data_IF_415235499913
#
_entry.id   IF_415235499913
#
_cell.length_a   1.000
_cell.length_b   1.000
_cell.length_c   1.000
_cell.angle_alpha   90.00
_cell.angle_beta   90.00
_cell.angle_gamma   90.00
#
_symmetry.space_group_name_H-M   'P 1'
#
loop_
_entity.id
_entity.type
_entity.pdbx_description
1 polymer ?
#
# COMPACT_ATOMS: atom_id res chain seq x y z
N UNK A 1 -33.78 10.16 -42.86
CA UNK A 1 -34.70 10.48 -41.51
C UNK A 1 -34.18 10.35 -40.44
N UNK A 2 -33.26 11.25 -39.50
CA UNK A 2 -32.72 10.92 -38.13
C UNK A 2 -34.00 10.30 -37.14
N UNK A 3 -34.00 9.51 -37.14
CA UNK A 3 -34.95 8.85 -35.84
C UNK A 3 -34.40 9.66 -34.79
N UNK A 4 -35.73 10.64 -34.08
CA UNK A 4 -36.06 11.16 -32.86
C UNK A 4 -35.81 10.18 -31.68
N UNK A 5 -34.48 9.74 -30.84
CA UNK A 5 -34.37 9.49 -30.19
C UNK A 5 -35.33 9.72 -29.21
N UNK A 6 -36.04 8.71 -28.16
CA UNK A 6 -36.92 9.04 -26.90
C UNK A 6 -35.63 9.96 -25.91
N UNK A 7 -36.14 10.84 -25.50
CA UNK A 7 -35.44 11.65 -24.49
C UNK A 7 -35.15 10.63 -22.88
N UNK A 8 -35.92 10.10 -22.84
CA UNK A 8 -36.18 9.50 -21.89
C UNK A 8 -35.08 8.48 -22.16
N UNK A 9 -34.48 7.36 -23.23
CA UNK A 9 -33.91 6.75 -23.64
C UNK A 9 -32.25 6.72 -23.80
N UNK A 10 -32.02 8.23 -24.39
CA UNK A 10 -31.14 8.94 -23.99
C UNK A 10 -29.92 9.39 -22.52
N UNK A 11 -31.14 9.14 -21.99
CA UNK A 11 -30.64 9.34 -20.09
C UNK A 11 -30.74 8.14 -19.85
N UNK A 12 -31.73 7.22 -19.92
CA UNK A 12 -31.13 6.11 -19.51
C UNK A 12 -29.28 5.37 -19.87
N UNK A 13 -29.46 5.59 -21.25
CA UNK A 13 -28.38 5.53 -21.93
C UNK A 13 -26.95 6.01 -21.42
N UNK A 14 -26.76 7.49 -21.28
CA UNK A 14 -25.67 7.86 -20.45
C UNK A 14 -25.70 7.76 -18.96
N UNK A 15 -26.76 7.35 -18.11
CA UNK A 15 -26.58 7.27 -16.81
C UNK A 15 -25.86 5.45 -16.94
N UNK A 16 -26.11 4.93 -17.99
CA UNK A 16 -25.29 3.37 -17.93
C UNK A 16 -23.76 3.73 -18.40
N UNK A 17 -23.73 4.59 -19.06
CA UNK A 17 -22.04 4.70 -19.85
C UNK A 17 -21.09 5.16 -18.40
N UNK A 18 -22.48 5.99 -17.60
CA UNK A 18 -21.56 6.55 -16.57
C UNK A 18 -21.62 5.59 -15.23
N UNK A 19 -22.25 4.88 -14.75
CA UNK A 19 -22.31 3.58 -14.29
C UNK A 19 -21.11 2.77 -14.66
N UNK A 20 -20.65 2.48 -15.86
CA UNK A 20 -19.59 1.27 -16.48
C UNK A 20 -18.69 2.27 -16.40
N UNK A 21 -18.20 3.09 -16.53
CA UNK A 21 -17.18 4.22 -16.23
C UNK A 21 -16.60 4.38 -15.11
N UNK A 22 -17.52 4.35 -14.20
CA UNK A 22 -17.65 4.44 -12.78
C UNK A 22 -16.95 3.02 -12.13
N UNK A 23 -17.56 2.05 -13.03
CA UNK A 23 -16.93 0.63 -12.44
C UNK A 23 -15.65 0.28 -12.57
N UNK A 24 -15.11 0.79 -14.18
CA UNK A 24 -13.78 0.37 -14.65
C UNK A 24 -12.61 1.31 -13.98
N UNK A 25 -13.61 2.40 -13.40
CA UNK A 25 -12.32 3.47 -12.68
C UNK A 25 -12.13 2.64 -11.38
N UNK A 26 -13.10 2.22 -10.62
CA UNK A 26 -13.43 1.79 -9.04
C UNK A 26 -12.26 0.05 -9.37
N UNK A 27 -12.71 -0.41 -10.37
CA UNK A 27 -11.75 -1.85 -10.83
C UNK A 27 -10.25 -1.23 -10.75
N UNK A 28 -9.63 -0.16 -11.29
CA UNK A 28 -8.26 -0.09 -11.74
C UNK A 28 -8.07 0.55 -10.69
N UNK A 29 -8.81 1.52 -9.77
CA UNK A 29 -7.81 1.87 -8.65
C UNK A 29 -7.43 1.06 -7.33
N UNK A 30 -9.03 -0.29 -7.63
CA UNK A 30 -8.34 -1.07 -6.87
C UNK A 30 -7.17 -2.38 -7.37
N UNK A 31 -6.73 -2.80 -8.25
CA UNK A 31 -5.90 -2.83 -9.10
C UNK A 31 -4.63 -2.77 -8.71
N UNK A 32 -4.75 -1.20 -8.89
CA UNK A 32 -3.75 -0.71 -8.84
C UNK A 32 -2.82 -0.39 -7.17
N UNK A 33 -3.88 -0.34 -5.75
CA UNK A 33 -3.55 -0.54 -4.78
C UNK A 33 -3.07 -1.59 -4.95
N UNK A 34 -3.27 -3.13 -5.14
CA UNK A 34 -3.09 -4.17 -5.15
C UNK A 34 -1.14 -4.62 -5.62
N UNK A 35 -1.37 -3.88 -7.02
CA UNK A 35 0.45 -3.65 -7.45
C UNK A 35 1.26 -2.73 -6.67
N UNK A 36 0.45 -1.85 -6.47
CA UNK A 36 1.54 -1.05 -5.51
C UNK A 36 1.63 -1.73 -4.21
N UNK A 37 1.03 -2.22 -3.39
CA UNK A 37 1.28 -3.47 -2.36
C UNK A 37 2.10 -4.47 -2.09
N UNK A 38 1.98 -5.02 -3.25
CA UNK A 38 3.06 -5.96 -3.98
C UNK A 38 4.28 -5.94 -4.22
N UNK A 39 4.29 -3.99 -4.86
CA UNK A 39 5.57 -3.31 -5.17
C UNK A 39 6.53 -3.19 -3.55
N UNK A 40 5.51 -2.61 -2.96
CA UNK A 40 6.03 -2.38 -1.60
C UNK A 40 6.93 -3.63 -0.81
N UNK A 41 5.96 -4.89 -0.76
CA UNK A 41 6.50 -5.86 -0.13
C UNK A 41 7.56 -6.70 -0.94
N UNK A 42 8.07 -6.31 -2.28
CA UNK A 42 8.97 -7.21 -2.99
C UNK A 42 10.32 -5.81 -2.56
N UNK A 43 10.31 -4.49 -2.86
CA UNK A 43 11.08 -3.86 -2.59
C UNK A 43 11.49 -4.04 -1.02
N UNK A 44 10.63 -4.15 -0.31
CA UNK A 44 11.21 -4.21 1.37
C UNK A 44 11.99 -5.51 1.24
N UNK A 45 11.39 -6.77 0.95
CA UNK A 45 12.36 -7.72 0.52
C UNK A 45 13.61 -7.58 0.12
N UNK A 46 13.69 -7.24 -1.15
CA UNK A 46 14.81 -6.95 -1.72
C UNK A 46 16.02 -5.91 -0.63
N UNK A 47 15.44 -4.83 -0.30
CA UNK A 47 16.12 -4.01 0.42
C UNK A 47 16.89 -4.51 1.79
N UNK A 48 15.54 -5.62 2.67
CA UNK A 48 16.13 -6.30 3.62
C UNK A 48 16.98 -7.27 3.19
N UNK A 49 16.76 -8.33 1.70
CA UNK A 49 18.30 -9.38 1.61
C UNK A 49 19.29 -8.54 1.00
N UNK A 50 19.18 -6.85 0.16
CA UNK A 50 20.34 -6.36 0.20
C UNK A 50 21.53 -6.16 1.46
N UNK A 51 20.44 -5.61 2.48
CA UNK A 51 21.55 -5.42 4.02
C UNK A 51 22.03 -6.63 4.19
N UNK A 52 21.85 -7.47 4.08
CA UNK A 52 22.05 -8.84 5.16
C UNK A 52 23.56 -8.97 3.80
N UNK A 53 23.53 -8.88 2.67
CA UNK A 53 24.90 -9.03 1.50
C UNK A 53 25.90 -7.97 1.79
N UNK A 54 25.30 -6.66 2.43
CA UNK A 54 26.43 -5.24 2.69
C UNK A 54 27.19 -5.97 3.84
N UNK A 55 26.35 -6.67 4.82
CA UNK A 55 26.60 -7.19 6.19
C UNK A 55 28.01 -8.13 6.11
N UNK A 56 27.96 -8.78 4.95
CA UNK A 56 28.80 -9.76 4.62
C UNK A 56 29.90 -9.48 3.73
N UNK A 57 29.73 -8.51 3.17
CA UNK A 57 30.80 -7.79 2.69
C UNK A 57 32.06 -6.62 3.38
N UNK A 58 30.54 -6.13 4.38
CA UNK A 58 31.85 -5.14 5.23
C UNK A 58 32.61 -5.47 6.66
N UNK A 59 31.86 -6.93 6.66
CA UNK A 59 32.44 -7.82 8.34
C UNK A 59 33.82 -8.37 7.58
N UNK A 60 33.93 -8.57 6.47
CA UNK A 60 35.75 -9.40 5.90
C UNK A 60 36.37 -8.16 5.92
N UNK A 61 36.29 -6.96 5.64
CA UNK A 61 37.34 -5.78 5.56
C UNK A 61 37.49 -4.39 6.16
N UNK A 62 36.63 -4.00 7.30
CA UNK A 62 36.85 -2.75 7.84
C UNK A 62 36.06 -2.75 9.40
N UNK A 63 35.26 -4.47 8.95
CA UNK A 63 34.25 -4.25 10.52
C UNK A 63 33.24 -3.17 10.90
N UNK A 64 32.24 -3.00 11.57
CA UNK A 64 30.80 -2.45 11.60
C UNK A 64 31.57 -1.34 12.56
N UNK A 65 31.24 0.05 12.18
CA UNK A 65 31.69 1.54 12.39
C UNK A 65 31.38 1.50 14.07
N UNK A 66 31.52 1.83 14.95
CA UNK A 66 30.65 1.81 15.91
C UNK A 66 29.80 2.73 16.51
N UNK A 67 28.89 2.32 16.90
CA UNK A 67 27.72 3.56 16.58
C UNK A 67 26.76 3.45 14.99
N UNK A 68 27.24 2.82 14.42
CA UNK A 68 26.19 3.00 12.67
C UNK A 68 25.27 1.66 13.01
N UNK A 69 25.47 0.39 14.14
CA UNK A 69 24.80 -0.91 14.21
C UNK A 69 23.47 -0.92 14.46
N UNK A 70 22.82 0.71 14.99
CA UNK A 70 21.45 1.15 15.53
C UNK A 70 20.43 1.18 14.02
N UNK A 71 21.16 2.16 13.12
CA UNK A 71 20.49 2.57 11.61
C UNK A 71 20.39 0.94 11.57
N UNK A 72 21.11 0.35 11.09
CA UNK A 72 20.58 -1.28 10.48
C UNK A 72 19.54 -1.60 11.20
N UNK A 73 19.94 -1.80 12.69
CA UNK A 73 18.32 -2.48 13.39
C UNK A 73 17.05 -1.40 12.78
N UNK A 74 16.99 -0.28 13.28
CA UNK A 74 16.03 0.46 12.82
C UNK A 74 15.49 0.65 11.40
N UNK A 75 16.37 0.06 10.73
CA UNK A 75 15.72 0.01 9.22
C UNK A 75 15.04 -1.41 9.63
N UNK A 76 15.80 -2.49 9.46
CA UNK A 76 14.94 -3.49 9.72
C UNK A 76 13.72 -3.52 10.84
N UNK A 77 13.46 -3.42 11.96
CA UNK A 77 12.76 -3.05 12.32
C UNK A 77 11.31 -2.01 11.75
N UNK A 78 11.75 -1.05 10.78
CA UNK A 78 11.09 -0.38 9.77
C UNK A 78 10.41 -1.31 8.28
N UNK A 79 11.24 -1.81 7.86
CA UNK A 79 10.99 -2.89 7.41
C UNK A 79 10.26 -3.95 7.09
N UNK A 80 10.34 -4.38 9.08
CA UNK A 80 9.70 -5.45 9.12
C UNK A 80 8.11 -5.07 9.04
N UNK A 81 7.94 -3.74 9.84
CA UNK A 81 6.58 -3.36 9.91
C UNK A 81 5.67 -3.37 8.85
N UNK A 82 6.42 -2.34 7.58
CA UNK A 82 5.84 -2.11 6.18
C UNK A 82 5.23 -2.98 5.65
N UNK A 83 5.92 -4.62 5.72
CA UNK A 83 5.88 -5.85 5.47
C UNK A 83 4.39 -6.35 5.75
N UNK A 84 4.31 -6.32 7.27
CA UNK A 84 3.39 -7.09 8.09
C UNK A 84 2.34 -6.11 7.75
N UNK A 85 2.11 -4.79 7.88
CA UNK A 85 0.72 -3.78 7.33
C UNK A 85 0.91 -3.99 5.81
N UNK A 86 1.38 -3.99 5.04
CA UNK A 86 1.04 -4.70 3.52
C UNK A 86 0.07 -6.16 3.81
N UNK A 87 0.76 -6.72 4.59
CA UNK A 87 0.00 -8.52 4.54
C UNK A 87 -1.51 -8.13 5.04
N UNK A 88 -1.37 -6.90 6.34
CA UNK A 88 -2.75 -7.17 6.86
C UNK A 88 -3.68 -6.66 6.02
N UNK A 89 -2.96 -5.47 5.00
CA UNK A 89 -3.44 -4.66 4.18
C UNK A 89 -4.41 -5.72 3.29
N UNK A 90 -3.63 -6.81 2.73
CA UNK A 90 -4.45 -8.03 2.00
C UNK A 90 -5.33 -8.47 2.54
N UNK A 91 -5.27 -8.50 3.73
CA UNK A 91 -6.24 -9.53 4.32
C UNK A 91 -7.59 -9.01 4.47
N UNK A 92 -7.24 -7.33 5.11
CA UNK A 92 -8.67 -6.47 5.22
C UNK A 92 -8.99 -6.50 3.97
N UNK A 93 -8.27 -6.12 3.17
CA UNK A 93 -9.37 -5.64 1.54
C UNK A 93 -10.04 -6.60 1.09
N UNK A 94 -9.84 -8.20 1.28
CA UNK A 94 -11.22 -9.55 0.86
C UNK A 94 -12.13 -9.13 2.15
N UNK A 95 -11.78 -8.67 3.30
CA UNK A 95 -12.76 -8.72 4.37
C UNK A 95 -13.59 -7.64 4.03
N UNK A 96 -12.92 -6.70 3.44
CA UNK A 96 -13.95 -4.93 2.61
C UNK A 96 -14.72 -5.42 1.32
N UNK A 97 -14.20 -5.90 0.68
CA UNK A 97 -14.83 -6.54 -0.57
C UNK A 97 -16.17 -7.36 -0.27
N UNK A 98 -15.94 -8.04 0.58
CA UNK A 98 -16.99 -9.06 1.55
C UNK A 98 -18.01 -8.53 2.20
N UNK A 99 -17.91 -7.71 2.98
CA UNK A 99 -18.72 -6.63 3.56
C UNK A 99 -19.51 -5.81 2.75
N UNK A 100 -18.89 -5.13 1.36
CA UNK A 100 -19.68 -4.27 1.02
C UNK A 100 -20.51 -5.36 -0.17
N UNK A 101 -20.18 -6.65 -0.08
CA UNK A 101 -21.24 -7.33 -1.28
C UNK A 101 -22.44 -7.42 -0.03
N UNK A 102 -22.22 -7.79 1.37
CA UNK A 102 -23.15 -8.33 2.36
C UNK A 102 -24.42 -6.81 1.98
N UNK A 103 -23.42 -5.49 1.81
CA UNK A 103 -24.31 -4.05 2.05
C UNK A 103 -24.95 -4.45 1.07
N UNK A 104 -24.84 -4.34 -0.11
CA UNK A 104 -25.02 -4.38 -1.27
C UNK A 104 -26.53 -5.14 -1.92
N UNK A 105 -26.44 -6.44 -0.95
CA UNK A 105 -27.10 -7.73 -1.33
C UNK A 105 -28.67 -6.92 -0.25
N UNK A 106 -28.52 -6.46 0.97
CA UNK A 106 -28.98 -6.14 2.24
C UNK A 106 -29.87 -4.83 1.09
N UNK A 107 -28.82 -3.91 0.62
CA UNK A 107 -29.72 -3.00 -0.33
C UNK A 107 -30.51 -3.16 -1.08
N UNK A 108 -30.45 -4.37 -1.93
CA UNK A 108 -31.40 -4.50 -2.81
C UNK A 108 -32.57 -5.57 -2.52
N UNK A 109 -32.39 -6.49 -1.76
CA UNK A 109 -32.95 -7.49 -1.54
C UNK A 109 -34.46 -7.13 -0.03
N UNK A 110 -33.96 -6.15 0.56
CA UNK A 110 -34.20 -5.92 1.81
C UNK A 110 -35.17 -4.74 2.06
N UNK A 111 -35.03 -4.05 0.75
CA UNK A 111 -35.99 -3.03 0.26
C UNK A 111 -37.51 -3.04 0.26
N UNK A 112 -38.00 -4.07 0.48
CA UNK A 112 -39.54 -4.30 0.68
C UNK A 112 -39.89 -3.61 1.98
N UNK A 113 -39.31 -2.95 2.81
CA UNK A 113 -39.99 -2.34 4.04
C UNK A 113 -38.76 -1.22 4.63
N UNK A 114 -38.68 -0.11 5.14
CA UNK A 114 -38.31 0.92 5.64
C UNK A 114 -37.13 1.82 4.54
N UNK A 115 -37.99 3.02 4.29
CA UNK A 115 -37.92 4.53 3.94
C UNK A 115 -37.18 4.48 5.75
N UNK A 116 -35.38 4.18 5.37
CA UNK A 116 -34.80 4.45 6.75
C UNK A 116 -33.42 4.69 5.97
N UNK A 117 -33.04 5.88 5.17
CA UNK A 117 -31.84 6.07 4.43
C UNK A 117 -30.81 6.43 5.30
N UNK A 118 -30.72 6.70 6.63
CA UNK A 118 -29.77 6.99 7.55
C UNK A 118 -28.52 6.24 8.45
N UNK A 119 -28.70 5.09 8.02
CA UNK A 119 -28.17 4.37 8.56
C UNK A 119 -27.55 3.24 7.42
N UNK A 120 -26.56 3.98 6.46
CA UNK A 120 -25.70 3.32 5.89
C UNK A 120 -24.49 2.99 6.30
N UNK A 121 -24.17 1.46 6.58
CA UNK A 121 -23.36 0.68 7.35
C UNK A 121 -21.82 1.11 6.78
N UNK A 122 -21.31 1.71 7.97
CA UNK A 122 -19.70 1.54 7.63
C UNK A 122 -18.74 0.52 7.21
N UNK A 123 -18.52 0.32 6.01
CA UNK A 123 -17.06 -0.43 5.23
C UNK A 123 -15.75 -0.54 6.38
N UNK A 124 -16.02 -0.84 7.47
CA UNK A 124 -14.47 -0.80 8.82
C UNK A 124 -13.38 -0.97 8.09
N UNK A 125 -13.28 -2.33 7.56
CA UNK A 125 -12.54 -2.78 6.47
C UNK A 125 -11.83 -2.28 6.04
N UNK A 126 -12.39 -1.37 5.01
CA UNK A 126 -11.91 -0.36 4.08
C UNK A 126 -11.29 0.38 4.77
N UNK A 127 -11.27 1.24 5.61
CA UNK A 127 -10.77 1.79 6.16
C UNK A 127 -9.69 1.47 7.05
N UNK A 128 -9.86 0.61 7.29
CA UNK A 128 -8.61 0.37 7.80
C UNK A 128 -7.27 -0.34 7.12
N UNK A 129 -7.61 -0.75 5.85
CA UNK A 129 -7.25 -0.77 4.94
C UNK A 129 -6.21 0.39 3.95
N UNK A 130 -7.22 1.28 4.15
CA UNK A 130 -5.91 2.41 3.74
C UNK A 130 -5.48 3.01 4.39
N UNK A 131 -5.90 3.03 5.92
CA UNK A 131 -4.86 3.26 7.22
C UNK A 131 -3.27 2.59 7.25
N UNK A 132 -3.32 1.21 7.02
CA UNK A 132 -2.40 0.04 6.97
C UNK A 132 -1.34 0.63 5.68
N UNK A 133 -1.90 0.89 4.40
CA UNK A 133 -1.19 1.06 3.25
C UNK A 133 -0.32 2.55 3.32
N UNK A 134 -0.85 3.65 3.87
CA UNK A 134 -0.19 4.71 4.63
C UNK A 134 0.78 4.40 5.62
N UNK A 135 0.76 3.50 6.15
CA UNK A 135 1.57 3.19 6.96
C UNK A 135 2.59 2.40 6.36
N UNK A 136 2.87 1.42 6.07
CA UNK A 136 3.57 0.31 4.91
C UNK A 136 4.36 1.24 4.14
N UNK A 137 3.72 2.61 3.56
CA UNK A 137 4.77 3.67 2.61
C UNK A 137 5.56 4.25 3.79
N UNK A 138 5.01 5.05 4.55
CA UNK A 138 5.63 6.12 5.45
C UNK A 138 6.90 5.22 6.10
N UNK A 139 6.68 3.92 6.76
CA UNK A 139 7.51 3.01 7.42
C UNK A 139 8.67 1.89 6.39
N UNK A 140 8.36 2.37 5.10
CA UNK A 140 9.58 1.60 4.07
C UNK A 140 10.22 3.06 4.07
N UNK A 141 9.99 3.81 3.63
CA UNK A 141 10.85 5.14 3.40
C UNK A 141 11.67 5.04 4.41
N UNK A 142 10.69 5.34 5.62
CA UNK A 142 12.02 5.36 6.86
C UNK A 142 13.00 4.46 6.84
N UNK A 143 12.61 3.41 6.51
CA UNK A 143 13.91 1.96 6.78
C UNK A 143 14.78 1.93 5.75
N UNK A 144 14.24 2.40 4.56
CA UNK A 144 14.93 2.99 3.46
C UNK A 144 16.60 3.95 3.59
N UNK A 145 16.12 5.24 4.27
CA UNK A 145 16.52 6.11 4.49
C UNK A 145 17.54 5.25 5.50
N UNK A 146 17.84 4.78 7.19
CA UNK A 146 18.00 3.94 8.08
C UNK A 146 19.11 3.10 6.82
N UNK A 147 18.59 2.71 6.44
CA UNK A 147 19.88 1.63 5.45
C UNK A 147 20.81 2.40 5.03
N UNK A 148 20.02 3.28 4.17
CA UNK A 148 21.29 4.45 3.35
C UNK A 148 21.82 4.72 4.20
N UNK A 149 21.73 5.40 5.35
CA UNK A 149 22.42 6.59 6.10
C UNK A 149 23.80 5.19 6.44
N UNK A 150 23.25 4.32 7.11
CA UNK A 150 24.06 2.83 7.24
C UNK A 150 24.91 2.51 6.50
N UNK A 151 24.84 2.26 5.32
CA UNK A 151 25.72 2.21 4.17
C UNK A 151 26.65 3.30 3.93
N UNK A 152 26.21 4.19 3.73
CA UNK A 152 27.21 5.51 3.86
C UNK A 152 27.86 5.92 4.63
N UNK A 153 27.46 5.09 5.79
CA UNK A 153 28.85 5.75 7.29
C UNK A 153 29.93 4.66 7.00
N UNK A 154 29.37 3.15 6.61
CA UNK A 154 30.13 1.81 6.59
C UNK A 154 31.31 1.81 5.34
N UNK A 155 30.93 2.70 4.16
CA UNK A 155 31.40 2.66 2.73
C UNK A 155 32.67 3.78 3.23
N UNK A 156 31.97 4.62 3.74
CA UNK A 156 32.78 6.04 3.21
C UNK A 156 33.93 5.80 4.17
N UNK A 157 34.96 6.00 4.04
CA UNK A 157 36.73 6.28 4.15
C UNK A 157 36.67 7.19 5.18
N UNK A 158 36.76 7.01 7.12
CA UNK A 158 37.38 8.35 7.31
C UNK A 158 38.70 9.29 6.41
N UNK A 159 38.46 10.57 6.18
CA UNK A 159 38.75 11.11 5.38
C UNK A 159 40.74 11.14 5.69
N UNK A 160 41.27 10.44 5.22
CA UNK A 160 42.59 10.05 4.85
C UNK A 160 43.25 11.52 5.76
N UNK A 161 44.08 11.75 7.38
CA UNK A 161 45.12 12.76 6.96
C UNK A 161 46.23 12.19 6.49
N UNK A 162 46.29 12.90 4.97
CA UNK A 162 47.48 13.28 5.11
C UNK A 162 48.23 13.75 5.69
N UNK A 163 49.11 13.26 6.35
CA UNK A 163 50.31 13.38 7.07
C UNK A 163 51.77 13.32 5.85
N UNK A 164 52.07 13.98 4.92
CA UNK A 164 53.10 14.38 4.88
C UNK A 164 54.12 14.71 5.70
#
# INVERSE_FOLDING_TARGET
MVSKLDPDSNNDLKYKVYLEERKLLVDAKREESRLFDKAILTLAAGAFGLSLAFIRQIVPSNGIKPGTMFMLIFAWAWFCISLLSTLISFLTSQSACSKQMEILEVQYFDNHNSQDEKNNPKNWPAILTKWLNILSIITFIIGAIFLAAFSISNLLPEGGHYVG
#
